data_IF_348554829509
#
_entry.id   IF_348554829509
#
_cell.length_a   1.000
_cell.length_b   1.000
_cell.length_c   1.000
_cell.angle_alpha   90.00
_cell.angle_beta   90.00
_cell.angle_gamma   90.00
#
_symmetry.space_group_name_H-M   'P 1'
#
loop_
_entity.id
_entity.type
_entity.pdbx_description
1 polymer ?
#
# COMPACT_ATOMS: atom_id res chain seq x y z
N UNK A 1 0.84 91.66 47.52
CA UNK A 1 0.14 91.63 46.88
C UNK A 1 -0.17 92.82 45.99
N UNK A 2 -0.09 93.42 44.51
CA UNK A 2 -0.58 93.96 43.87
C UNK A 2 0.50 94.62 42.76
N UNK A 3 2.43 95.19 42.97
CA UNK A 3 2.19 95.56 41.95
C UNK A 3 3.52 95.02 41.35
N UNK A 4 3.52 93.30 41.13
CA UNK A 4 4.29 92.19 40.69
C UNK A 4 3.51 92.35 39.13
N UNK A 5 1.83 92.04 39.28
CA UNK A 5 1.11 91.54 38.62
C UNK A 5 0.90 92.44 37.09
N UNK A 6 1.45 93.39 37.52
CA UNK A 6 1.19 94.11 36.27
C UNK A 6 2.25 94.26 35.12
N UNK A 7 3.39 93.93 35.32
CA UNK A 7 4.69 93.94 34.57
C UNK A 7 4.81 92.38 34.10
N UNK A 8 4.27 91.82 34.91
CA UNK A 8 3.88 89.97 33.98
C UNK A 8 3.26 90.43 32.94
N UNK A 9 1.62 90.66 32.59
CA UNK A 9 0.86 90.84 32.16
C UNK A 9 1.59 91.10 30.27
N UNK A 10 2.44 91.98 30.41
CA UNK A 10 2.73 92.73 29.24
C UNK A 10 4.06 91.98 28.49
N UNK A 11 5.00 91.28 28.91
CA UNK A 11 5.96 89.99 28.97
C UNK A 11 5.18 88.82 28.38
N UNK A 12 4.06 87.94 29.02
CA UNK A 12 3.45 87.39 28.71
C UNK A 12 2.45 87.24 26.99
N UNK A 13 2.29 88.47 26.89
CA UNK A 13 1.22 89.35 25.62
C UNK A 13 2.50 88.62 24.50
N UNK A 14 3.60 88.89 24.34
CA UNK A 14 4.46 89.12 23.52
C UNK A 14 5.31 87.28 22.93
N UNK A 15 5.22 86.80 24.24
CA UNK A 15 5.62 85.67 24.13
C UNK A 15 4.45 84.64 23.29
N UNK A 16 3.25 84.61 24.29
CA UNK A 16 2.08 84.24 22.93
C UNK A 16 2.20 84.51 21.78
N UNK A 17 2.42 85.63 21.42
CA UNK A 17 2.32 86.01 19.90
C UNK A 17 3.10 85.02 19.26
N UNK A 18 4.07 84.88 19.69
CA UNK A 18 5.28 84.04 18.91
C UNK A 18 5.66 82.52 19.21
N UNK A 19 4.67 81.99 20.33
CA UNK A 19 3.98 80.80 20.40
C UNK A 19 2.92 79.93 19.27
N UNK A 20 2.15 80.92 19.23
CA UNK A 20 1.14 80.51 18.27
C UNK A 20 1.11 79.75 16.83
N UNK A 21 2.24 80.60 16.40
CA UNK A 21 2.57 80.36 15.03
C UNK A 21 3.63 79.39 14.95
N UNK A 22 4.23 78.46 15.57
CA UNK A 22 4.73 77.49 15.78
C UNK A 22 4.17 76.16 16.11
N UNK A 23 3.24 76.41 16.92
CA UNK A 23 2.37 75.61 17.43
C UNK A 23 1.31 74.94 16.10
N UNK A 24 0.84 75.73 15.66
CA UNK A 24 0.42 75.66 14.20
C UNK A 24 0.75 74.59 13.36
N UNK A 25 2.04 74.87 12.99
CA UNK A 25 2.89 74.20 12.07
C UNK A 25 3.45 73.15 12.48
N UNK A 26 3.43 72.57 13.68
CA UNK A 26 4.10 71.51 14.48
C UNK A 26 2.99 70.17 14.32
N UNK A 27 1.82 71.01 14.72
CA UNK A 27 0.64 70.18 14.64
C UNK A 27 0.11 69.65 12.81
N UNK A 28 0.54 70.04 12.16
CA UNK A 28 0.12 70.19 10.79
C UNK A 28 1.10 68.30 10.60
N UNK A 29 2.82 68.55 10.84
CA UNK A 29 3.33 67.88 10.71
C UNK A 29 3.35 66.53 11.56
N UNK A 30 2.52 66.74 12.99
CA UNK A 30 2.40 65.48 13.20
C UNK A 30 1.29 64.26 13.25
N UNK A 31 0.16 65.30 12.79
CA UNK A 31 -1.18 64.69 12.49
C UNK A 31 -0.71 63.92 10.85
N UNK A 32 0.22 64.57 10.47
CA UNK A 32 0.75 63.69 8.37
C UNK A 32 1.38 62.20 9.02
N UNK A 33 2.59 62.38 10.55
CA UNK A 33 3.19 61.45 10.42
C UNK A 33 2.28 60.43 11.51
N UNK A 34 1.21 60.94 11.93
CA UNK A 34 0.45 59.88 12.75
C UNK A 34 -0.34 58.99 11.65
N UNK A 35 -0.79 59.64 10.68
CA UNK A 35 -1.41 58.68 9.73
C UNK A 35 -0.36 57.74 8.77
N UNK A 36 0.97 58.33 8.40
CA UNK A 36 1.77 57.25 7.77
C UNK A 36 2.06 55.93 8.86
N UNK A 37 1.81 56.45 10.26
CA UNK A 37 2.11 55.08 11.06
C UNK A 37 1.07 54.22 11.26
N UNK A 38 0.04 54.66 11.14
CA UNK A 38 -1.10 53.75 11.66
C UNK A 38 -1.64 53.04 10.33
N UNK A 39 -1.18 53.45 8.70
CA UNK A 39 -0.88 52.77 7.60
C UNK A 39 -0.08 51.78 7.69
N UNK A 40 1.12 52.26 8.24
CA UNK A 40 2.36 51.21 8.04
C UNK A 40 2.25 49.86 8.89
N UNK A 41 1.52 50.41 10.14
CA UNK A 41 1.24 48.50 11.10
C UNK A 41 0.04 48.18 10.68
N UNK A 42 -1.09 48.80 9.91
CA UNK A 42 -1.97 48.00 9.51
C UNK A 42 -1.52 47.33 8.15
N UNK A 43 -0.68 47.71 7.48
CA UNK A 43 0.07 46.72 6.15
C UNK A 43 0.80 45.24 7.04
N UNK A 44 1.47 45.61 8.06
CA UNK A 44 2.26 44.56 8.49
C UNK A 44 1.16 43.52 9.39
N UNK A 45 0.47 43.95 9.87
CA UNK A 45 -0.21 42.96 10.67
C UNK A 45 -1.72 42.17 9.43
N UNK A 46 -1.76 43.28 8.20
CA UNK A 46 -2.37 42.40 7.14
C UNK A 46 -1.51 41.45 6.46
N UNK A 47 -0.01 41.62 6.43
CA UNK A 47 0.72 40.76 6.09
C UNK A 47 1.53 39.53 6.82
N UNK A 48 1.35 39.82 8.21
CA UNK A 48 0.98 38.60 8.94
C UNK A 48 -0.23 37.67 8.96
N UNK A 49 -1.50 38.08 9.12
CA UNK A 49 -2.47 37.59 8.63
C UNK A 49 -2.80 36.48 7.16
N UNK A 50 -2.16 37.38 6.18
CA UNK A 50 -2.05 36.70 4.85
C UNK A 50 -0.76 35.71 5.29
N UNK A 51 0.43 35.97 5.73
CA UNK A 51 1.29 34.75 6.12
C UNK A 51 0.84 33.66 6.79
N UNK A 52 0.17 33.81 7.75
CA UNK A 52 -0.42 32.43 8.96
C UNK A 52 -1.84 31.90 8.10
N UNK A 53 -2.41 32.65 7.62
CA UNK A 53 -3.31 31.64 6.87
C UNK A 53 -2.68 31.34 5.06
N UNK A 54 -1.37 31.63 4.89
CA UNK A 54 -0.94 30.62 3.59
C UNK A 54 -0.32 29.54 4.51
N UNK A 55 0.37 29.83 5.71
CA UNK A 55 0.87 29.06 6.09
C UNK A 55 0.06 28.06 6.89
N UNK A 56 -1.85 28.44 7.22
CA UNK A 56 -2.23 26.86 7.59
C UNK A 56 -3.38 26.29 6.36
N UNK A 57 -2.96 27.28 5.37
CA UNK A 57 -3.68 26.05 4.19
C UNK A 57 -2.48 25.58 2.95
N UNK A 58 -1.25 25.60 3.74
CA UNK A 58 -0.16 24.84 3.25
C UNK A 58 -0.03 23.36 3.92
N UNK A 59 -0.20 23.81 5.44
CA UNK A 59 -0.08 22.44 6.43
C UNK A 59 -1.85 22.12 6.25
N UNK A 60 -2.55 22.26 6.20
CA UNK A 60 -3.66 21.93 6.15
C UNK A 60 -3.82 21.00 4.62
N UNK A 61 -3.42 21.36 3.43
CA UNK A 61 -2.85 20.94 2.32
C UNK A 61 -2.45 19.64 2.60
N UNK A 62 -0.95 19.33 3.23
CA UNK A 62 0.10 18.57 3.14
C UNK A 62 -0.77 17.29 4.52
N UNK A 63 -1.30 18.22 5.56
CA UNK A 63 -1.87 16.83 6.02
C UNK A 63 -3.00 16.27 5.70
N UNK A 64 -4.25 16.87 4.31
CA UNK A 64 -4.46 16.36 3.61
C UNK A 64 -4.23 15.25 2.57
N UNK A 65 -3.20 15.70 2.08
CA UNK A 65 -2.09 14.78 0.76
C UNK A 65 -1.78 13.77 1.73
N UNK A 66 -1.32 13.40 2.76
CA UNK A 66 -0.69 12.15 3.73
C UNK A 66 -2.13 11.32 4.51
N UNK A 67 -3.24 12.05 4.64
CA UNK A 67 -4.08 11.03 5.46
C UNK A 67 -5.05 11.00 4.09
N UNK A 68 -5.44 11.23 2.78
CA UNK A 68 -5.74 10.78 1.45
C UNK A 68 -4.50 9.15 1.30
N UNK A 69 -3.83 9.66 1.37
CA UNK A 69 -2.36 8.36 1.09
C UNK A 69 -2.56 7.29 2.12
N UNK A 70 -2.60 7.82 3.51
CA UNK A 70 -2.87 6.63 4.53
C UNK A 70 -4.30 5.82 4.24
N UNK A 71 -5.32 6.63 4.04
CA UNK A 71 -6.50 6.36 3.49
C UNK A 71 -6.71 5.31 2.44
N UNK A 72 -6.13 5.90 1.68
CA UNK A 72 -6.11 4.44 0.23
C UNK A 72 -4.79 3.82 0.34
N UNK A 73 -4.29 3.70 1.30
CA UNK A 73 -3.52 2.56 1.86
C UNK A 73 -3.96 1.49 2.37
N UNK A 74 -4.61 2.05 3.80
CA UNK A 74 -5.69 1.26 4.29
C UNK A 74 -6.21 0.55 3.31
N UNK A 75 -7.33 1.51 2.61
CA UNK A 75 -8.77 1.05 1.66
C UNK A 75 -7.81 -0.15 1.13
N UNK A 76 -6.73 -0.10 0.24
CA UNK A 76 -6.03 -1.10 -0.49
C UNK A 76 -5.53 -2.14 0.24
N UNK A 77 -5.47 -2.15 1.70
CA UNK A 77 -4.85 -3.41 2.30
C UNK A 77 -6.30 -3.68 3.01
N UNK A 78 -7.32 -3.13 3.22
CA UNK A 78 -8.54 -3.92 3.91
C UNK A 78 -8.93 -4.69 2.50
N UNK A 79 -9.20 -4.20 1.58
CA UNK A 79 -9.69 -4.60 0.21
C UNK A 79 -8.97 -5.51 -0.38
N UNK A 80 -7.07 -5.70 -0.40
CA UNK A 80 -6.65 -7.03 -0.19
C UNK A 80 -6.92 -7.92 0.64
N UNK A 81 -7.17 -7.62 2.41
CA UNK A 81 -7.08 -8.55 3.07
C UNK A 81 -8.67 -9.42 2.94
N UNK A 82 -9.96 -8.47 3.09
CA UNK A 82 -11.21 -9.31 2.61
C UNK A 82 -10.84 -10.26 1.50
N UNK A 83 -10.29 -9.67 0.43
CA UNK A 83 -10.66 -10.62 -1.20
C UNK A 83 -9.35 -11.87 -0.46
N UNK A 84 -8.52 -11.52 0.15
CA UNK A 84 -7.56 -12.71 0.39
C UNK A 84 -8.20 -13.48 1.72
N UNK A 85 -9.06 -13.18 2.40
CA UNK A 85 -9.38 -14.07 3.37
C UNK A 85 -11.15 -13.65 3.13
N UNK A 86 -11.86 -14.56 2.02
CA UNK A 86 -13.66 -14.56 1.99
C UNK A 86 -14.01 -15.28 3.21
N UNK A 87 -14.71 -14.86 4.35
CA UNK A 87 -15.03 -15.38 5.51
C UNK A 87 -16.19 -16.34 5.13
N UNK A 88 -17.22 -16.19 4.19
CA UNK A 88 -18.34 -16.26 3.85
C UNK A 88 -17.97 -17.63 2.45
N UNK A 89 -16.92 -18.02 2.05
CA UNK A 89 -16.87 -19.18 1.41
C UNK A 89 -17.31 -20.30 1.86
N UNK A 90 -17.90 -20.92 1.36
CA UNK A 90 -18.36 -22.73 1.93
C UNK A 90 -17.21 -23.63 1.21
N UNK A 91 -16.94 -24.39 2.04
CA UNK A 91 -16.04 -25.33 1.69
C UNK A 91 -16.50 -26.59 0.90
N UNK A 92 -15.70 -26.79 -0.24
CA UNK A 92 -16.11 -28.00 -1.06
C UNK A 92 -15.91 -29.08 -0.53
N UNK A 93 -16.53 -30.27 -0.88
CA UNK A 93 -16.06 -31.46 -0.66
C UNK A 93 -15.50 -32.76 -1.57
N UNK A 94 -14.09 -33.04 -1.99
CA UNK A 94 -13.82 -34.33 -2.66
C UNK A 94 -14.24 -35.46 -2.58
N UNK A 95 -14.33 -36.55 -3.36
CA UNK A 95 -14.42 -37.74 -3.61
C UNK A 95 -13.81 -38.53 -2.16
N UNK A 96 -12.34 -38.03 -2.03
CA UNK A 96 -11.31 -38.73 -1.27
C UNK A 96 -11.60 -37.94 0.16
N UNK A 97 -12.55 -37.15 0.54
CA UNK A 97 -12.73 -36.40 1.91
C UNK A 97 -12.01 -35.31 2.01
N UNK A 98 -10.91 -34.61 1.65
CA UNK A 98 -10.55 -32.98 1.60
C UNK A 98 -11.93 -32.34 1.45
N UNK A 99 -11.65 -30.87 2.49
CA UNK A 99 -12.71 -29.89 2.46
C UNK A 99 -11.75 -29.22 1.50
N UNK A 100 -11.89 -28.09 0.98
CA UNK A 100 -11.25 -27.01 0.45
C UNK A 100 -12.11 -25.94 0.07
N UNK A 101 -11.23 -24.66 0.47
CA UNK A 101 -12.14 -23.62 -0.23
C UNK A 101 -11.05 -22.23 -1.10
N UNK A 102 -11.12 -21.70 -1.82
CA UNK A 102 -10.08 -21.00 -2.48
C UNK A 102 -10.46 -19.47 -1.68
N UNK A 103 -9.30 -19.23 -1.11
CA UNK A 103 -8.95 -17.68 -0.47
C UNK A 103 -8.33 -16.71 -1.74
N UNK A 104 -7.84 -17.28 -3.01
CA UNK A 104 -7.66 -16.51 -4.33
C UNK A 104 -7.98 -17.23 -5.46
N UNK A 105 -8.81 -16.62 -6.13
CA UNK A 105 -9.28 -17.64 -7.07
C UNK A 105 -8.04 -18.16 -8.45
N UNK A 106 -7.02 -17.09 -8.52
CA UNK A 106 -6.18 -17.13 -9.60
C UNK A 106 -6.23 -16.66 -11.12
N UNK A 107 -4.93 -16.87 -11.85
CA UNK A 107 -5.74 -16.05 -13.20
C UNK A 107 -4.94 -17.51 -14.03
N UNK A 108 -5.72 -17.44 -15.52
CA UNK A 108 -5.06 -18.20 -16.30
C UNK A 108 -6.09 -19.60 -16.36
N UNK A 109 -5.53 -20.74 -17.39
CA UNK A 109 -6.49 -21.48 -17.47
C UNK A 109 -5.88 -22.80 -16.19
N UNK A 110 -6.68 -23.35 -15.75
CA UNK A 110 -6.72 -24.22 -15.20
C UNK A 110 -5.58 -25.06 -15.18
N UNK A 111 -5.39 -25.79 -13.82
CA UNK A 111 -3.84 -26.95 -13.89
C UNK A 111 -5.10 -28.40 -14.41
N UNK A 112 -4.42 -29.28 -15.09
CA UNK A 112 -4.43 -30.43 -15.46
C UNK A 112 -3.80 -31.58 -15.03
N UNK A 113 -4.22 -32.73 -15.42
CA UNK A 113 -3.27 -33.63 -14.86
C UNK A 113 -2.33 -34.24 -15.87
N UNK A 114 -1.04 -34.47 -15.06
CA UNK A 114 0.05 -33.83 -15.96
C UNK A 114 0.82 -32.90 -15.85
N UNK A 115 0.18 -31.90 -15.32
CA UNK A 115 1.06 -30.60 -15.59
C UNK A 115 2.01 -30.17 -14.51
N UNK A 116 3.03 -29.61 -14.69
CA UNK A 116 4.13 -29.25 -13.94
C UNK A 116 3.96 -28.36 -13.11
N UNK A 117 3.74 -28.07 -11.58
CA UNK A 117 3.48 -27.09 -10.86
C UNK A 117 4.20 -26.76 -9.50
N UNK A 118 4.35 -25.88 -9.81
CA UNK A 118 5.75 -24.73 -8.43
C UNK A 118 4.65 -24.32 -7.01
N UNK A 119 4.73 -24.68 -6.17
CA UNK A 119 3.82 -24.58 -5.45
C UNK A 119 4.39 -24.14 -4.31
N UNK A 120 4.08 -23.06 -3.06
CA UNK A 120 4.11 -22.99 -1.50
C UNK A 120 3.38 -23.31 -1.23
N UNK A 121 3.54 -23.76 0.10
CA UNK A 121 2.77 -24.66 1.01
C UNK A 121 2.78 -24.45 2.55
N UNK A 122 1.67 -24.25 3.31
CA UNK A 122 2.18 -24.71 4.88
C UNK A 122 0.86 -25.26 5.63
N UNK A 123 1.42 -26.41 6.37
CA UNK A 123 0.47 -27.31 6.92
C UNK A 123 0.70 -27.15 8.44
N UNK A 124 -0.89 -27.08 9.40
CA UNK A 124 -0.60 -26.87 10.66
C UNK A 124 -2.08 -27.85 10.90
N UNK A 125 -1.32 -27.98 12.13
CA UNK A 125 -2.59 -29.06 13.12
C UNK A 125 -4.05 -28.73 13.10
N UNK A 126 -5.13 -28.90 13.43
CA UNK A 126 -6.25 -28.54 13.79
C UNK A 126 -6.46 -28.30 15.33
N UNK A 127 -5.88 -29.09 15.67
CA UNK A 127 -5.87 -28.76 17.87
C UNK A 127 -5.66 -27.49 17.83
N UNK A 128 -4.11 -27.09 17.89
CA UNK A 128 -3.03 -26.14 18.27
C UNK A 128 -2.59 -25.64 17.18
N UNK A 129 -3.04 -25.21 15.94
CA UNK A 129 -2.91 -24.32 14.62
C UNK A 129 -1.43 -24.69 14.70
N UNK A 130 -0.17 -25.37 15.34
CA UNK A 130 1.07 -25.75 15.06
C UNK A 130 1.57 -26.07 13.60
N UNK A 131 2.39 -25.34 13.75
CA UNK A 131 3.18 -25.37 11.70
C UNK A 131 3.65 -26.67 11.72
N UNK A 132 3.46 -27.75 11.35
CA UNK A 132 4.24 -29.19 10.78
C UNK A 132 4.93 -29.10 9.92
N UNK A 133 5.10 -27.92 8.75
CA UNK A 133 5.48 -27.77 7.47
C UNK A 133 5.50 -26.95 6.73
N UNK A 134 6.30 -25.75 6.32
CA UNK A 134 6.55 -24.96 5.62
C UNK A 134 7.13 -24.81 4.21
N UNK A 135 6.84 -24.71 3.60
CA UNK A 135 7.96 -24.07 2.04
C UNK A 135 8.22 -23.17 1.79
N UNK A 136 7.97 -21.87 2.73
CA UNK A 136 8.18 -20.42 2.15
C UNK A 136 9.51 -20.11 2.69
N UNK A 137 10.31 -20.94 3.38
CA UNK A 137 11.72 -20.42 3.79
C UNK A 137 12.55 -21.09 2.17
N UNK A 138 12.05 -21.49 1.49
CA UNK A 138 12.79 -22.28 0.48
C UNK A 138 12.86 -20.78 -1.11
N UNK A 139 13.77 -20.69 -1.78
CA UNK A 139 13.65 -19.58 -2.44
C UNK A 139 13.56 -20.45 -3.79
N UNK A 140 13.33 -21.65 -4.22
CA UNK A 140 12.89 -22.24 -4.68
C UNK A 140 11.90 -23.04 -4.66
N UNK A 141 10.67 -22.83 -5.24
CA UNK A 141 9.62 -23.76 -4.76
C UNK A 141 9.13 -24.76 -5.20
N UNK A 142 8.85 -25.83 -4.54
CA UNK A 142 8.61 -26.96 -4.60
C UNK A 142 8.21 -27.08 -5.98
N UNK A 143 8.59 -28.00 -7.19
CA UNK A 143 7.52 -28.51 -8.08
C UNK A 143 7.01 -30.18 -7.81
N UNK A 144 5.89 -29.77 -8.60
CA UNK A 144 5.37 -31.37 -8.37
C UNK A 144 4.46 -31.85 -9.98
N UNK A 145 3.94 -32.60 -10.12
CA UNK A 145 3.72 -33.21 -11.15
C UNK A 145 1.70 -33.32 -10.77
N UNK A 146 0.92 -32.65 -11.43
CA UNK A 146 -0.82 -32.46 -10.81
C UNK A 146 -1.00 -33.66 -10.91
N UNK A 147 -1.92 -34.40 -10.24
CA UNK A 147 -2.33 -35.82 -10.04
C UNK A 147 -1.40 -37.36 -10.24
N UNK A 148 -0.38 -37.18 -10.32
CA UNK A 148 0.71 -38.07 -10.21
C UNK A 148 1.43 -37.91 -8.69
N UNK A 149 1.10 -39.05 -8.01
CA UNK A 149 1.78 -38.70 -6.79
C UNK A 149 3.15 -39.85 -6.71
N UNK A 150 4.05 -38.41 -6.16
CA UNK A 150 5.57 -39.45 -6.07
C UNK A 150 6.24 -38.81 -4.89
N UNK A 151 5.57 -39.49 -3.69
CA UNK A 151 5.51 -39.91 -2.27
C UNK A 151 6.74 -38.30 -1.57
N UNK A 152 7.03 -37.42 -2.44
CA UNK A 152 7.70 -36.16 -1.89
C UNK A 152 6.58 -35.21 -0.82
N UNK A 153 5.88 -35.32 -1.07
CA UNK A 153 4.87 -34.42 -0.09
C UNK A 153 3.58 -35.13 -0.16
N UNK A 154 2.52 -34.88 0.75
CA UNK A 154 1.25 -35.58 0.93
C UNK A 154 0.26 -36.02 0.02
N UNK A 155 -0.06 -37.22 -0.17
CA UNK A 155 -1.19 -37.30 -1.02
C UNK A 155 -2.07 -36.20 -1.78
N UNK A 156 -2.81 -35.67 -0.62
CA UNK A 156 -3.42 -34.27 -0.84
C UNK A 156 -3.19 -33.23 -2.04
N UNK A 157 -1.87 -33.15 -1.64
CA UNK A 157 -1.95 -31.82 -2.60
C UNK A 157 -1.55 -32.41 -4.15
N UNK A 158 -1.21 -32.89 -4.38
CA UNK A 158 -0.74 -33.94 -6.14
C UNK A 158 -2.84 -33.95 -6.57
N UNK A 159 -3.41 -34.07 -5.65
CA UNK A 159 -5.13 -34.27 -6.28
C UNK A 159 -5.69 -32.39 -6.02
N UNK A 160 -5.22 -31.87 -4.83
CA UNK A 160 -6.26 -30.51 -4.34
C UNK A 160 -5.83 -29.49 -5.50
N UNK A 161 -4.52 -29.30 -5.98
CA UNK A 161 -3.97 -28.84 -7.33
C UNK A 161 -4.82 -28.71 -8.73
N UNK A 162 -5.05 -29.65 -8.47
CA UNK A 162 -5.98 -30.08 -9.76
C UNK A 162 -7.54 -29.20 -10.25
N UNK A 163 -7.51 -28.53 -10.83
CA UNK A 163 -8.15 -27.22 -10.91
C UNK A 163 -8.01 -25.99 -10.43
N UNK A 164 -7.07 -25.84 -9.90
CA UNK A 164 -6.25 -24.47 -9.80
C UNK A 164 -5.96 -23.93 -10.41
N UNK A 165 -5.53 -22.06 -10.83
CA UNK A 165 -5.33 -21.88 -11.82
C UNK A 165 -3.94 -21.17 -10.91
N UNK A 166 -3.11 -20.21 -11.56
CA UNK A 166 -1.88 -19.80 -11.13
C UNK A 166 -2.04 -18.69 -10.11
N UNK A 167 -1.08 -18.35 -8.90
CA UNK A 167 -1.70 -17.04 -7.91
C UNK A 167 -3.34 -17.88 -7.45
N UNK A 168 -3.31 -18.49 -7.75
CA UNK A 168 -4.22 -19.56 -6.88
C UNK A 168 -3.71 -19.67 -5.12
N UNK A 169 -4.78 -19.52 -4.32
CA UNK A 169 -4.42 -19.81 -2.68
C UNK A 169 -5.92 -20.59 -2.03
N UNK A 170 -5.45 -21.85 -1.97
CA UNK A 170 -6.53 -22.81 -1.18
C UNK A 170 -6.07 -22.94 -0.14
N UNK A 171 -7.39 -23.10 0.82
CA UNK A 171 -7.00 -23.61 1.87
C UNK A 171 -7.64 -25.06 2.08
N UNK A 172 -7.55 -26.16 2.68
CA UNK A 172 -7.65 -27.64 2.58
C UNK A 172 -7.78 -27.87 4.16
N UNK A 173 -8.81 -28.46 4.46
CA UNK A 173 -8.75 -29.39 5.56
C UNK A 173 -8.42 -31.01 4.86
N UNK A 174 -7.58 -31.42 5.63
CA UNK A 174 -6.80 -32.71 4.92
C UNK A 174 -7.28 -33.82 6.01
N UNK A 175 -7.83 -35.10 5.64
CA UNK A 175 -8.28 -35.93 6.32
C UNK A 175 -6.90 -37.07 6.71
N UNK A 176 -6.58 -37.94 7.69
CA UNK A 176 -5.30 -38.31 7.85
C UNK A 176 -4.61 -39.58 6.73
N UNK A 177 -6.04 -40.27 6.31
CA UNK A 177 -5.06 -41.23 5.41
C UNK A 177 -4.87 -40.42 4.16
N UNK A 178 -4.78 -39.13 4.04
CA UNK A 178 -4.00 -38.19 2.46
C UNK A 178 -2.98 -37.74 3.00
N UNK A 179 -2.58 -37.38 4.57
CA UNK A 179 -1.69 -36.84 5.01
C UNK A 179 -0.56 -37.87 5.69
N UNK A 180 -0.60 -37.95 6.89
CA UNK A 180 -0.27 -38.51 7.52
C UNK A 180 -0.44 -39.50 8.93
N UNK A 181 -1.11 -40.45 8.16
CA UNK A 181 -1.57 -41.42 8.95
C UNK A 181 -1.23 -42.44 10.44
N UNK A 182 -0.23 -42.52 10.20
CA UNK A 182 0.88 -42.90 11.59
C UNK A 182 0.72 -42.06 13.00
N UNK A 183 1.35 -40.58 12.04
CA UNK A 183 1.54 -39.13 13.26
C UNK A 183 0.68 -38.73 13.68
N UNK A 184 -0.69 -38.75 12.67
CA UNK A 184 -1.87 -37.90 13.00
C UNK A 184 -3.14 -38.60 12.80
N UNK A 185 -3.16 -40.14 13.44
CA UNK A 185 -4.10 -41.05 12.77
C UNK A 185 -5.53 -40.32 12.87
N UNK A 186 -6.19 -39.62 13.97
CA UNK A 186 -7.38 -39.40 14.30
C UNK A 186 -7.44 -37.32 14.36
N UNK A 187 -6.85 -36.88 13.46
CA UNK A 187 -6.48 -35.53 13.33
C UNK A 187 -6.84 -35.12 11.91
N UNK A 188 -7.71 -33.98 11.45
CA UNK A 188 -7.64 -33.58 10.22
C UNK A 188 -6.54 -32.20 10.32
N UNK A 189 -5.68 -32.18 9.20
CA UNK A 189 -4.73 -31.33 8.85
C UNK A 189 -5.25 -30.27 8.29
N UNK A 190 -5.07 -28.99 8.47
CA UNK A 190 -4.97 -27.42 7.19
C UNK A 190 -3.88 -27.31 6.74
N UNK A 191 -4.04 -27.60 5.39
CA UNK A 191 -3.13 -27.11 4.46
C UNK A 191 -3.64 -25.71 4.13
N UNK A 192 -2.37 -24.65 3.51
CA UNK A 192 -2.87 -23.68 2.65
C UNK A 192 -1.47 -23.76 1.93
N UNK A 193 -2.27 -23.69 0.39
CA UNK A 193 -1.70 -23.69 -1.33
C UNK A 193 -1.60 -22.49 -1.99
N UNK A 194 -0.38 -22.29 -2.04
CA UNK A 194 -0.49 -21.03 -3.40
C UNK A 194 0.25 -21.85 -4.70
N UNK A 195 -0.17 -21.25 -5.49
CA UNK A 195 0.32 -21.75 -7.20
C UNK A 195 1.43 -20.65 -6.96
N UNK A 196 2.38 -20.99 -7.17
CA UNK A 196 3.86 -19.89 -8.31
C UNK A 196 3.90 -19.71 -9.64
N UNK A 197 3.65 -21.20 -10.39
CA UNK A 197 3.57 -20.78 -11.74
C UNK A 197 3.43 -22.74 -12.42
N UNK A 198 2.77 -22.37 -12.89
CA UNK A 198 1.99 -23.48 -14.29
C UNK A 198 2.76 -23.17 -15.02
N UNK A 199 3.31 -24.97 -15.53
CA UNK A 199 3.75 -25.30 -16.82
C UNK A 199 2.76 -26.87 -17.68
N UNK A 200 2.16 -26.30 -18.74
CA UNK A 200 1.63 -26.99 -19.09
C UNK A 200 2.28 -28.49 -19.42
N UNK A 201 1.44 -29.87 -19.44
CA UNK A 201 1.65 -30.80 -20.22
C UNK A 201 2.21 -31.00 -21.77
N UNK A 202 3.28 -30.83 -22.18
CA UNK A 202 4.00 -30.85 -23.37
C UNK A 202 4.46 -29.58 -24.04
N UNK A 203 4.70 -28.37 -22.93
CA UNK A 203 5.51 -27.20 -23.00
C UNK A 203 6.76 -27.52 -22.53
N UNK A 204 7.59 -27.71 -22.89
CA UNK A 204 9.09 -27.78 -22.46
C UNK A 204 9.48 -26.55 -22.29
N UNK A 205 9.81 -26.35 -20.69
CA UNK A 205 10.73 -25.23 -21.15
C UNK A 205 12.28 -24.72 -21.59
N UNK A 206 11.69 -24.33 -22.98
CA UNK A 206 12.78 -23.94 -23.61
C UNK A 206 13.63 -22.65 -22.84
N UNK A 207 14.54 -22.85 -22.83
CA UNK A 207 15.46 -22.12 -22.38
C UNK A 207 15.81 -20.67 -23.42
N UNK A 208 16.09 -19.64 -22.94
CA UNK A 208 16.16 -18.28 -23.84
C UNK A 208 16.93 -18.70 -24.98
N UNK A 209 17.91 -19.70 -24.95
CA UNK A 209 18.54 -19.57 -25.70
C UNK A 209 18.41 -21.29 -26.50
N UNK A 210 17.26 -22.27 -26.10
CA UNK A 210 16.93 -23.36 -26.89
C UNK A 210 15.75 -22.89 -27.48
N UNK A 211 15.27 -21.90 -27.42
CA UNK A 211 14.34 -21.18 -27.80
C UNK A 211 14.65 -20.39 -29.49
N UNK A 212 16.22 -19.17 -29.23
CA UNK A 212 16.95 -18.88 -29.96
C UNK A 212 17.13 -20.08 -30.55
N UNK A 213 18.14 -21.17 -30.49
CA UNK A 213 18.45 -22.21 -31.51
C UNK A 213 17.57 -22.80 -32.04
N UNK A 214 16.36 -22.97 -31.96
CA UNK A 214 15.19 -23.56 -32.27
C UNK A 214 15.01 -22.78 -33.36
N UNK A 215 14.35 -21.73 -33.50
CA UNK A 215 14.20 -20.59 -34.22
C UNK A 215 15.14 -20.32 -35.18
N UNK A 216 16.37 -20.19 -35.24
CA UNK A 216 17.30 -20.00 -35.81
C UNK A 216 17.51 -20.98 -36.96
N UNK A 217 17.54 -22.39 -36.38
CA UNK A 217 17.53 -24.00 -37.01
C UNK A 217 16.66 -23.84 -38.16
N UNK A 218 14.93 -23.73 -37.37
CA UNK A 218 13.68 -23.26 -38.25
C UNK A 218 13.89 -22.42 -39.59
N UNK A 219 14.43 -21.31 -39.54
CA UNK A 219 14.85 -20.59 -40.37
C UNK A 219 15.88 -20.92 -41.20
N UNK A 220 17.14 -21.56 -40.97
CA UNK A 220 18.17 -21.88 -41.77
C UNK A 220 16.96 -23.04 -42.67
N UNK A 221 16.64 -24.01 -42.05
CA UNK A 221 15.66 -25.30 -42.54
C UNK A 221 15.04 -24.54 -43.77
N UNK A 222 13.84 -23.81 -43.63
CA UNK A 222 13.20 -23.07 -44.17
C UNK A 222 13.78 -22.32 -45.64
N UNK A 223 14.85 -21.59 -45.45
CA UNK A 223 15.90 -21.14 -46.33
C UNK A 223 16.75 -22.13 -47.29
N UNK A 224 16.60 -23.29 -46.59
CA UNK A 224 17.20 -24.43 -47.09
C UNK A 224 16.71 -25.14 -48.19
N UNK A 225 15.23 -24.95 -47.95
CA UNK A 225 14.22 -25.67 -48.85
C UNK A 225 13.60 -25.26 -49.70
N UNK A 226 14.12 -23.66 -50.07
CA UNK A 226 13.98 -22.46 -50.97
C UNK A 226 14.78 -22.60 -51.89
N UNK A 227 16.06 -22.76 -51.76
CA UNK A 227 17.00 -22.72 -52.45
C UNK A 227 17.39 -24.48 -52.70
#
# INVERSE_FOLDING_TARGET
MRMTLKMINLINRFIFFKLDNTIKYSHKICLFNHRKKQILTRFHDFCNIFFVSLNLYIVKKYILSKNIRVSYLEDRGDAYLQKKYRTDTKFLRTESGILYKDLLDGEGEPIEEGDTVYIHYQGKTTNDFRIIQSTFKSIIPPKIKAGIYDKKHIKAIYEIVIGMKKHTRRQCIVPPHLAYPHHFPNQPLIYEIDIVKVIKKGEENDTILERIKRNANYLKTAITSFF
#
